data_IF_166790927777
#
_entry.id   IF_166790927777
#
_cell.length_a   1.000
_cell.length_b   1.000
_cell.length_c   1.000
_cell.angle_alpha   90.00
_cell.angle_beta   90.00
_cell.angle_gamma   90.00
#
_symmetry.space_group_name_H-M   'P 1'
#
loop_
_entity.id
_entity.type
_entity.pdbx_description
1 polymer ?
#
# COMPACT_ATOMS: atom_id res chain seq x y z
N UNK A 1 8.62 11.92 -34.46
CA UNK A 1 7.55 11.78 -34.47
C UNK A 1 6.53 11.71 -32.85
N UNK A 2 6.21 13.05 -33.11
CA UNK A 2 5.23 13.10 -31.32
C UNK A 2 4.25 12.49 -31.30
N UNK A 3 4.34 10.89 -30.43
CA UNK A 3 3.23 10.52 -30.42
C UNK A 3 1.96 12.01 -29.80
N UNK A 4 0.68 11.10 -30.36
CA UNK A 4 -0.52 12.02 -29.75
C UNK A 4 -0.22 12.22 -28.04
N UNK A 5 0.25 13.29 -28.04
CA UNK A 5 0.15 13.14 -25.97
C UNK A 5 -1.01 13.26 -25.81
N UNK A 6 -2.13 12.40 -24.87
CA UNK A 6 -3.40 12.42 -24.85
C UNK A 6 -3.24 13.61 -23.88
N UNK A 7 -4.89 13.85 -23.74
CA UNK A 7 -5.25 15.37 -23.09
C UNK A 7 -4.96 15.31 -21.34
N UNK A 8 -4.44 15.69 -21.08
CA UNK A 8 -4.51 15.59 -19.64
C UNK A 8 -5.49 16.01 -18.79
N UNK A 9 -6.22 17.10 -19.44
CA UNK A 9 -6.97 17.96 -18.58
C UNK A 9 -8.08 17.08 -18.33
N UNK A 10 -8.58 16.16 -19.73
CA UNK A 10 -9.49 15.32 -19.83
C UNK A 10 -9.76 14.04 -19.27
N UNK A 11 -8.23 13.59 -18.71
CA UNK A 11 -8.00 12.25 -18.09
C UNK A 11 -8.69 12.39 -16.86
N UNK A 12 -7.89 13.76 -15.84
CA UNK A 12 -7.98 14.10 -15.04
C UNK A 12 -9.36 14.70 -14.51
N UNK A 13 -10.24 14.87 -15.25
CA UNK A 13 -11.38 14.95 -15.05
C UNK A 13 -12.51 14.23 -14.97
N UNK A 14 -12.20 12.77 -15.72
CA UNK A 14 -12.59 11.52 -16.36
C UNK A 14 -12.30 10.48 -15.04
N UNK A 15 -10.85 10.94 -14.07
CA UNK A 15 -11.00 10.10 -13.22
C UNK A 15 -10.70 11.08 -11.93
N UNK A 16 -11.51 12.27 -12.66
CA UNK A 16 -12.54 12.86 -10.79
C UNK A 16 -11.35 13.40 -10.05
N UNK A 17 -9.74 14.00 -10.94
CA UNK A 17 -9.26 14.48 -9.55
C UNK A 17 -9.62 15.69 -9.56
N UNK A 18 -9.66 15.91 -8.20
CA UNK A 18 -9.89 17.87 -7.56
C UNK A 18 -8.47 17.43 -6.48
N UNK A 19 -7.87 18.66 -6.61
CA UNK A 19 -6.69 19.02 -6.19
C UNK A 19 -6.69 19.38 -4.82
N UNK A 20 -8.02 19.60 -3.87
CA UNK A 20 -8.14 20.08 -2.63
C UNK A 20 -8.28 18.98 -1.55
N UNK A 21 -9.20 18.06 -2.29
CA UNK A 21 -9.40 16.68 -1.67
C UNK A 21 -8.10 15.46 -1.96
N UNK A 22 -7.30 15.74 -2.56
CA UNK A 22 -5.82 15.04 -2.81
C UNK A 22 -4.38 15.45 -2.30
N UNK A 23 -3.95 14.36 -1.86
CA UNK A 23 -2.23 14.75 -1.33
C UNK A 23 -1.50 15.06 -2.59
N UNK A 24 -2.10 15.02 -3.82
CA UNK A 24 -1.25 14.71 -5.08
C UNK A 24 -1.31 16.49 -5.40
N UNK A 25 -0.38 17.37 -5.77
CA UNK A 25 -0.38 18.90 -6.18
C UNK A 25 -0.90 18.40 -7.81
N UNK A 26 -1.45 19.22 -8.57
CA UNK A 26 -1.96 19.18 -9.83
C UNK A 26 -0.46 18.75 -10.54
N UNK A 27 -0.20 19.31 -10.52
CA UNK A 27 1.72 19.16 -11.49
C UNK A 27 1.85 17.42 -11.15
N UNK A 28 1.58 16.54 -10.11
CA UNK A 28 2.38 15.38 -10.11
C UNK A 28 1.34 14.63 -10.15
N UNK A 29 -0.61 14.62 -10.47
CA UNK A 29 -1.61 14.46 -10.90
C UNK A 29 -1.50 14.42 -12.72
N UNK A 30 -1.12 15.66 -12.78
CA UNK A 30 -0.79 15.00 -15.03
C UNK A 30 0.74 14.62 -15.23
N UNK A 31 1.48 14.32 -13.98
CA UNK A 31 2.00 13.79 -14.42
C UNK A 31 2.27 12.31 -14.54
N UNK A 32 1.74 11.43 -13.60
CA UNK A 32 1.35 10.48 -13.42
C UNK A 32 0.00 9.90 -14.16
N UNK A 33 -0.81 11.03 -14.48
CA UNK A 33 -1.79 10.53 -16.05
C UNK A 33 -1.12 10.06 -16.88
N UNK A 34 -0.55 11.08 -17.51
CA UNK A 34 0.40 10.56 -18.51
C UNK A 34 1.50 9.36 -18.47
N UNK A 35 2.22 9.35 -17.61
CA UNK A 35 2.77 8.13 -17.58
C UNK A 35 2.25 6.76 -17.25
N UNK A 36 0.87 6.70 -16.72
CA UNK A 36 0.37 5.84 -16.69
C UNK A 36 -0.55 5.05 -18.13
N UNK A 37 -0.01 6.73 -19.21
CA UNK A 37 -0.53 5.92 -20.25
C UNK A 37 0.69 5.80 -21.58
N UNK A 38 1.59 5.71 -20.63
CA UNK A 38 3.15 5.12 -21.24
C UNK A 38 3.61 6.45 -21.97
N UNK A 39 3.26 7.77 -21.61
CA UNK A 39 4.47 9.08 -22.29
C UNK A 39 5.57 8.87 -21.49
N UNK A 40 6.78 9.10 -22.24
CA UNK A 40 7.94 9.14 -21.97
C UNK A 40 8.22 10.57 -21.17
N UNK A 41 9.02 10.43 -19.80
CA UNK A 41 9.18 11.96 -19.20
C UNK A 41 9.91 12.97 -19.65
N UNK A 42 10.81 12.44 -21.31
CA UNK A 42 11.04 13.69 -22.32
C UNK A 42 9.93 14.39 -22.69
N UNK A 43 9.18 13.62 -23.28
CA UNK A 43 8.05 14.14 -23.78
C UNK A 43 6.59 14.48 -23.09
N UNK A 44 6.41 14.13 -21.79
CA UNK A 44 5.87 15.37 -20.76
C UNK A 44 6.51 16.25 -20.56
N UNK A 45 7.66 16.34 -20.57
CA UNK A 45 8.59 17.65 -20.30
C UNK A 45 8.23 18.68 -21.51
N UNK A 46 8.79 18.03 -22.70
CA UNK A 46 7.89 18.92 -23.98
C UNK A 46 6.39 19.59 -23.76
N UNK A 47 5.50 18.71 -23.61
CA UNK A 47 4.71 19.43 -23.13
C UNK A 47 4.00 19.97 -22.01
N UNK A 48 4.77 19.52 -21.03
CA UNK A 48 3.96 20.57 -19.50
C UNK A 48 5.22 21.67 -19.72
N UNK A 49 5.84 22.51 -20.25
CA UNK A 49 6.96 22.95 -20.25
C UNK A 49 7.80 23.25 -19.19
N UNK A 50 8.62 22.04 -19.08
CA UNK A 50 9.49 21.97 -18.52
C UNK A 50 10.75 21.03 -18.46
N UNK A 51 11.89 20.85 -17.83
CA UNK A 51 12.73 19.88 -18.31
C UNK A 51 12.54 18.15 -17.71
N UNK A 52 12.78 17.28 -18.44
CA UNK A 52 12.76 15.64 -17.99
C UNK A 52 13.11 15.50 -16.74
N UNK A 53 14.45 16.44 -16.21
CA UNK A 53 14.84 16.05 -14.68
C UNK A 53 13.55 16.78 -13.80
N UNK A 54 13.25 17.31 -14.30
CA UNK A 54 11.86 18.26 -13.12
C UNK A 54 10.74 17.36 -13.32
N UNK A 55 10.43 16.56 -14.59
CA UNK A 55 9.06 15.06 -14.47
C UNK A 55 9.92 14.34 -13.95
N UNK A 56 10.98 13.76 -13.34
CA UNK A 56 11.64 12.62 -12.86
C UNK A 56 11.51 12.68 -11.35
N UNK A 57 11.56 14.26 -10.92
CA UNK A 57 11.28 14.36 -9.82
C UNK A 57 10.07 14.33 -9.12
N UNK A 58 9.18 15.04 -10.05
CA UNK A 58 7.71 14.81 -9.53
C UNK A 58 7.42 13.84 -10.06
N UNK A 59 7.15 12.52 -10.72
CA UNK A 59 7.32 11.54 -10.64
C UNK A 59 7.37 10.68 -9.69
N UNK A 60 8.60 10.75 -8.95
CA UNK A 60 9.30 10.15 -8.45
C UNK A 60 8.24 10.51 -6.76
N UNK A 61 8.36 11.63 -6.63
CA UNK A 61 7.40 12.09 -5.60
C UNK A 61 5.92 12.15 -5.20
N UNK A 62 5.29 12.16 -6.59
CA UNK A 62 4.04 11.53 -6.48
C UNK A 62 3.74 10.23 -6.24
N UNK A 63 5.03 9.08 -7.02
CA UNK A 63 4.86 7.98 -6.44
C UNK A 63 4.90 7.41 -4.76
N UNK A 64 5.91 8.42 -4.15
CA UNK A 64 6.29 8.55 -2.86
C UNK A 64 4.97 8.85 -1.86
N UNK A 65 4.42 10.05 -2.52
CA UNK A 65 3.09 9.99 -1.96
C UNK A 65 1.74 9.49 -1.88
N UNK A 66 1.54 8.80 -3.20
CA UNK A 66 0.33 7.54 -3.87
C UNK A 66 0.97 6.55 -2.53
N UNK A 67 1.98 6.23 -2.22
CA UNK A 67 3.11 5.34 -1.29
C UNK A 67 2.43 5.36 -0.30
N UNK A 68 3.10 6.66 0.40
CA UNK A 68 2.66 6.85 1.82
C UNK A 68 1.05 7.11 1.91
N UNK A 69 0.02 7.52 1.17
CA UNK A 69 -1.19 7.79 1.61
C UNK A 69 -1.95 6.20 1.26
N UNK A 70 -1.44 5.06 0.51
CA UNK A 70 -1.96 3.58 0.34
C UNK A 70 -1.66 3.29 2.39
N UNK A 71 -0.37 3.73 2.45
CA UNK A 71 -0.07 3.17 3.87
C UNK A 71 -0.81 3.76 4.96
N UNK A 72 -0.88 4.89 4.93
CA UNK A 72 -1.83 5.61 5.82
C UNK A 72 -3.57 5.05 5.80
N UNK A 73 -3.89 5.17 4.81
CA UNK A 73 -5.48 4.13 4.68
C UNK A 73 -5.02 2.68 5.22
N UNK A 74 -4.20 1.86 4.99
CA UNK A 74 -3.98 0.71 5.67
C UNK A 74 -4.07 0.60 6.73
N UNK A 75 -3.33 1.55 7.98
CA UNK A 75 -2.80 1.82 9.03
C UNK A 75 -4.29 2.11 9.92
N UNK A 76 -4.62 3.36 9.25
CA UNK A 76 -6.34 3.80 9.56
C UNK A 76 -7.32 2.18 10.03
N UNK A 77 -7.02 1.53 8.69
CA UNK A 77 -8.24 0.75 8.52
C UNK A 77 -7.85 -1.02 9.75
N UNK A 78 -6.74 -0.76 10.01
CA UNK A 78 -5.82 -2.06 10.99
C UNK A 78 -6.34 -1.34 12.19
N UNK A 79 -6.36 -0.36 12.85
CA UNK A 79 -6.51 0.49 13.79
C UNK A 79 -8.37 0.58 13.71
N UNK A 80 -9.24 0.51 13.00
CA UNK A 80 -10.85 0.08 12.96
C UNK A 80 -10.95 -1.30 12.91
N UNK A 81 -9.97 -2.42 12.67
CA UNK A 81 -9.79 -3.61 12.45
C UNK A 81 -10.95 -4.49 13.15
N UNK A 82 -12.01 -4.93 13.51
CA UNK A 82 -12.57 -5.85 14.62
C UNK A 82 -11.64 -7.10 15.13
N UNK A 83 -10.62 -7.44 14.82
CA UNK A 83 -9.75 -8.21 15.11
C UNK A 83 -8.30 -7.93 14.79
N UNK A 84 -7.73 -7.73 15.99
CA UNK A 84 -6.13 -7.52 16.22
C UNK A 84 -6.02 -8.57 17.21
N UNK A 85 -4.72 -9.05 16.53
CA UNK A 85 -3.97 -10.49 17.14
C UNK A 85 -2.14 -9.85 17.26
N UNK A 86 -2.08 -9.57 18.59
CA UNK A 86 -0.48 -9.59 19.05
C UNK A 86 0.06 -10.86 18.85
N UNK A 87 0.70 -10.80 17.98
CA UNK A 87 2.23 -12.24 18.23
C UNK A 87 3.18 -11.69 18.84
N UNK A 88 3.44 -12.56 20.00
CA UNK A 88 4.84 -11.90 20.89
C UNK A 88 5.91 -12.57 20.37
N UNK A 89 6.84 -11.91 20.59
CA UNK A 89 8.61 -12.69 20.56
C UNK A 89 8.24 -14.00 21.01
N UNK A 90 9.10 -14.85 20.31
CA UNK A 90 9.45 -16.18 20.69
C UNK A 90 8.15 -17.14 20.34
N UNK A 91 7.40 -16.74 19.76
CA UNK A 91 5.50 -17.45 18.69
C UNK A 91 6.58 -18.46 17.61
N UNK A 92 6.26 -19.18 17.73
CA UNK A 92 6.94 -20.37 16.24
C UNK A 92 5.46 -19.63 15.36
N UNK A 93 5.97 -19.48 14.10
CA UNK A 93 5.06 -18.69 12.53
C UNK A 93 4.30 -19.59 12.70
N UNK A 94 4.42 -21.28 12.65
CA UNK A 94 3.12 -21.84 12.77
C UNK A 94 2.34 -22.37 13.13
N UNK A 95 2.76 -21.52 14.56
CA UNK A 95 1.43 -21.14 15.71
C UNK A 95 0.49 -19.89 15.48
N UNK A 96 0.67 -18.74 14.43
CA UNK A 96 0.32 -18.14 13.92
C UNK A 96 -0.93 -18.24 13.30
N UNK A 97 -1.16 -19.11 12.24
CA UNK A 97 -2.52 -19.08 12.14
C UNK A 97 -4.04 -19.63 12.83
N UNK A 98 -3.65 -20.38 13.65
CA UNK A 98 -3.82 -20.64 14.12
C UNK A 98 -4.61 -19.11 15.93
N UNK A 99 -3.63 -18.55 16.04
CA UNK A 99 -3.92 -17.64 16.90
C UNK A 99 -5.35 -16.52 15.97
N UNK A 100 -5.01 -16.63 14.21
CA UNK A 100 -5.64 -15.69 13.57
C UNK A 100 -6.68 -16.31 13.46
N UNK A 101 -7.05 -17.32 13.45
CA UNK A 101 -8.35 -18.03 13.24
C UNK A 101 -9.26 -18.20 14.60
N UNK A 102 -8.69 -18.17 15.52
CA UNK A 102 -9.56 -17.98 16.84
C UNK A 102 -9.87 -16.44 17.21
N UNK A 103 -8.86 -15.83 17.14
CA UNK A 103 -9.03 -14.18 17.15
C UNK A 103 -10.43 -13.83 15.62
N UNK A 104 -10.18 -14.57 14.81
CA UNK A 104 -11.49 -14.21 14.02
C UNK A 104 -13.05 -14.79 14.19
N UNK A 105 -12.94 -16.53 14.64
CA UNK A 105 -13.99 -16.91 15.10
C UNK A 105 -14.56 -16.09 16.44
N UNK A 106 -13.70 -15.86 17.46
CA UNK A 106 -14.36 -14.90 18.34
C UNK A 106 -15.39 -13.47 18.25
N UNK A 107 -15.01 -13.00 17.12
CA UNK A 107 -15.47 -11.45 16.58
C UNK A 107 -16.30 -12.16 15.11
N UNK A 108 -16.51 -13.43 15.05
CA UNK A 108 -17.71 -13.72 13.86
C UNK A 108 -16.85 -12.97 12.52
N UNK A 109 -15.79 -12.97 12.01
CA UNK A 109 -14.86 -12.55 11.17
C UNK A 109 -14.21 -13.98 10.07
N UNK A 110 -14.79 -13.70 8.90
CA UNK A 110 -14.36 -15.00 8.12
C UNK A 110 -13.31 -14.60 7.41
N UNK A 111 -11.73 -15.29 7.78
CA UNK A 111 -10.55 -15.44 7.43
C UNK A 111 -10.72 -16.16 5.73
N UNK A 112 -9.90 -15.29 4.56
CA UNK A 112 -9.51 -15.90 3.53
C UNK A 112 -8.69 -16.62 3.05
N UNK A 113 -7.75 -16.76 3.80
CA UNK A 113 -6.19 -17.45 3.95
C UNK A 113 -6.65 -18.69 4.64
N UNK A 114 -5.57 -19.67 3.43
CA UNK A 114 -4.93 -20.96 4.62
C UNK A 114 -4.06 -20.76 5.34
N UNK A 115 -3.59 -21.66 5.98
CA UNK A 115 -2.73 -21.35 6.88
C UNK A 115 -1.25 -21.25 6.05
N UNK A 116 -0.96 -21.99 5.02
CA UNK A 116 0.50 -21.45 4.67
C UNK A 116 0.34 -20.01 3.70
N UNK A 117 -0.65 -19.20 3.45
CA UNK A 117 -1.13 -17.61 3.21
C UNK A 117 -0.99 -17.32 4.23
N UNK A 118 -1.70 -17.67 5.00
CA UNK A 118 -1.19 -16.58 6.46
C UNK A 118 0.59 -16.71 7.28
N UNK A 119 0.83 -17.70 7.42
CA UNK A 119 2.61 -17.79 7.28
C UNK A 119 2.98 -16.75 6.02
N UNK A 120 2.93 -17.36 4.97
CA UNK A 120 3.45 -16.50 3.58
C UNK A 120 3.41 -14.24 3.97
N UNK A 121 1.90 -14.12 4.33
CA UNK A 121 1.86 -12.89 4.60
C UNK A 121 2.12 -12.23 5.65
N UNK A 122 2.46 -12.86 6.93
CA UNK A 122 3.70 -12.95 8.52
C UNK A 122 4.70 -12.52 7.65
N UNK A 123 5.55 -13.54 7.14
CA UNK A 123 6.76 -13.43 7.16
C UNK A 123 7.38 -12.16 6.25
N UNK A 124 6.51 -11.97 4.52
CA UNK A 124 6.58 -11.19 3.93
C UNK A 124 6.34 -9.65 4.42
N UNK A 125 6.16 -8.96 5.50
CA UNK A 125 5.07 -8.13 5.67
C UNK A 125 6.20 -7.68 7.31
N UNK A 126 6.47 -8.85 8.21
CA UNK A 126 7.14 -8.61 8.63
C UNK A 126 8.61 -8.28 8.92
N UNK A 127 9.51 -8.46 8.21
CA UNK A 127 10.77 -8.20 7.93
C UNK A 127 11.63 -9.21 8.71
N UNK A 128 12.79 -7.78 9.12
CA UNK A 128 13.33 -8.52 10.12
C UNK A 128 12.74 -9.21 11.61
N UNK A 129 11.53 -8.94 11.70
CA UNK A 129 10.97 -9.33 13.08
C UNK A 129 10.37 -10.91 12.65
N UNK A 130 10.84 -11.63 11.68
CA UNK A 130 10.50 -12.74 11.61
C UNK A 130 12.14 -13.36 11.18
N UNK A 131 12.46 -14.50 11.80
CA UNK A 131 14.10 -15.33 11.34
C UNK A 131 13.76 -16.59 11.22
N UNK A 132 13.57 -17.23 10.28
CA UNK A 132 13.27 -18.68 10.36
C UNK A 132 11.79 -18.85 10.41
N UNK A 133 11.51 -19.29 11.48
CA UNK A 133 10.54 -19.94 12.16
C UNK A 133 9.83 -18.92 13.51
N UNK A 134 10.80 -18.32 13.80
CA UNK A 134 10.56 -17.58 15.22
C UNK A 134 9.95 -16.43 14.67
N UNK A 135 9.41 -15.63 15.30
CA UNK A 135 9.02 -14.61 16.19
C UNK A 135 10.08 -13.70 16.73
N UNK A 136 10.84 -12.76 16.17
CA UNK A 136 11.87 -12.08 17.06
C UNK A 136 11.24 -10.77 17.77
N UNK A 137 10.16 -9.88 17.58
CA UNK A 137 9.52 -8.66 17.89
C UNK A 137 8.42 -8.58 17.29
N UNK A 138 7.73 -8.35 18.04
CA UNK A 138 6.14 -8.19 18.43
C UNK A 138 5.53 -7.64 16.92
N UNK A 139 4.67 -8.42 16.25
CA UNK A 139 3.86 -8.55 15.29
C UNK A 139 2.88 -7.87 15.55
N UNK A 140 1.65 -6.95 14.81
CA UNK A 140 0.58 -7.10 14.96
C UNK A 140 -0.66 -7.72 13.74
N UNK A 141 -1.34 -8.22 13.51
CA UNK A 141 -1.93 -8.97 12.80
C UNK A 141 -3.52 -8.58 13.01
N UNK A 142 -3.63 -7.63 12.41
CA UNK A 142 -5.34 -6.94 11.78
C UNK A 142 -6.20 -7.78 11.14
N UNK A 143 -6.91 -8.25 11.27
CA UNK A 143 -8.11 -8.42 10.30
C UNK A 143 -9.42 -7.53 9.94
N UNK A 144 -9.96 -7.07 8.73
CA UNK A 144 -10.97 -6.34 8.74
C UNK A 144 -12.22 -6.99 8.77
N UNK A 145 -12.85 -6.70 8.75
CA UNK A 145 -14.63 -7.09 8.24
C UNK A 145 -15.17 -8.08 7.55
N UNK A 146 -14.22 -7.74 6.45
CA UNK A 146 -14.16 -7.81 4.85
C UNK A 146 -13.08 -9.59 4.91
N UNK A 147 -12.43 -9.66 5.98
CA UNK A 147 -11.75 -10.85 5.92
C UNK A 147 -10.01 -10.43 5.73
N UNK A 148 -9.65 -9.20 5.26
CA UNK A 148 -8.91 -8.59 4.45
C UNK A 148 -7.67 -8.59 5.73
N UNK A 149 -6.53 -9.17 6.05
CA UNK A 149 -5.06 -9.36 6.57
C UNK A 149 -4.48 -8.43 6.57
N UNK A 150 -3.59 -7.81 7.41
CA UNK A 150 -2.81 -6.80 7.52
C UNK A 150 -1.16 -7.25 8.47
N UNK A 151 -0.57 -7.13 8.79
CA UNK A 151 0.75 -7.71 9.19
C UNK A 151 1.19 -6.18 9.44
N UNK A 152 1.63 -6.26 10.83
CA UNK A 152 2.59 -4.96 11.05
C UNK A 152 3.77 -5.56 12.12
N UNK A 153 4.72 -5.62 11.50
CA UNK A 153 5.93 -5.47 13.02
C UNK A 153 5.93 -4.21 13.52
N UNK A 154 6.48 -3.81 15.10
CA UNK A 154 6.98 -2.53 15.36
C UNK A 154 8.15 -2.51 14.57
N UNK A 155 8.06 -0.69 14.45
CA UNK A 155 9.89 -0.51 13.80
C UNK A 155 10.37 -0.47 15.07
N UNK A 156 11.81 -1.05 15.78
CA UNK A 156 12.76 -0.99 15.75
C UNK A 156 12.98 0.71 16.51
#
# INVERSE_FOLDING_TARGET
MTADVPDVEEILDVAGFDPDESVLTRRQAEVLALRERGVSQADIGDVLGTSRANVSKVESSARDNVAKSKETVAFAETLKAPVQVDIEPGTDLYEVPDLVYEACDRNGVKVPYSAPEVMKLVSDNAGDAVTGREVRSQILVGVTSDGTMRVRARPD
#
